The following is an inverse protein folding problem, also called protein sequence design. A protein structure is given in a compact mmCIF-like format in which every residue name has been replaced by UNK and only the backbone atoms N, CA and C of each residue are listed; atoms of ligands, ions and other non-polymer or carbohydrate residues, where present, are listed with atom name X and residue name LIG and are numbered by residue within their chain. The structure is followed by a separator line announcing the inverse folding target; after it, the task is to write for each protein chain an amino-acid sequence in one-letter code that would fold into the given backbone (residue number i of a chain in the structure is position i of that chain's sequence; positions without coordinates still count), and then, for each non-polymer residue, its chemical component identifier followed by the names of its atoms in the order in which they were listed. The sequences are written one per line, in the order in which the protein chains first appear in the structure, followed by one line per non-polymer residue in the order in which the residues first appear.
data_IF_771359885110
#
_entry.id   IF_771359885110
#
_cell.length_a   1.000
_cell.length_b   1.000
_cell.length_c   1.000
_cell.angle_alpha   90.00
_cell.angle_beta   90.00
_cell.angle_gamma   90.00
#
_symmetry.space_group_name_H-M   'P 1'
#
loop_
_entity.id
_entity.type
_entity.pdbx_description
1 polymer ?
#
# COMPACT_ATOMS: atom_id res chain seq x y z
N UNK A 1 -23.92 -2.25 -13.27
CA UNK A 1 -22.69 -3.09 -12.87
C UNK A 1 -22.76 -3.35 -11.30
N UNK A 2 -22.32 -4.36 -10.61
CA UNK A 2 -22.00 -4.35 -9.67
C UNK A 2 -21.02 -3.38 -9.18
N UNK A 3 -21.70 -3.28 -7.30
CA UNK A 3 -20.68 -2.18 -6.94
C UNK A 3 -19.70 -2.94 -6.63
N UNK A 4 -18.45 -2.88 -6.76
CA UNK A 4 -17.45 -3.33 -6.39
C UNK A 4 -16.89 -4.01 -5.24
N UNK A 5 -16.43 -5.25 -5.20
CA UNK A 5 -16.51 -5.55 -3.79
C UNK A 5 -15.76 -4.83 -2.19
N UNK A 6 -16.33 -4.75 -1.22
CA UNK A 6 -15.87 -3.64 -0.18
C UNK A 6 -14.42 -4.32 0.24
N UNK A 7 -13.41 -3.60 0.29
CA UNK A 7 -12.13 -4.15 0.70
C UNK A 7 -12.11 -4.98 2.19
N UNK A 8 -11.29 -5.32 2.32
CA UNK A 8 -11.28 -6.83 3.52
C UNK A 8 -9.72 -6.26 4.08
N UNK A 9 -10.20 -6.39 5.53
CA UNK A 9 -9.08 -6.58 6.51
C UNK A 9 -8.12 -5.25 6.32
N UNK A 10 -6.82 -5.20 6.55
CA UNK A 10 -6.21 -4.12 5.78
C UNK A 10 -6.73 -2.90 4.78
N UNK A 11 -7.42 -3.45 4.23
CA UNK A 11 -7.79 -2.41 3.31
C UNK A 11 -9.75 -2.53 3.51
N UNK A 12 -10.25 -2.51 4.86
CA UNK A 12 -11.09 -2.61 5.20
C UNK A 12 -11.92 -1.22 4.62
N UNK A 13 -10.69 0.05 5.03
CA UNK A 13 -11.70 1.47 4.52
C UNK A 13 -11.16 1.99 3.01
N UNK A 14 -10.65 0.95 2.27
CA UNK A 14 -10.74 1.10 0.99
C UNK A 14 -12.06 1.37 0.30
N UNK A 15 -11.77 2.74 -0.93
CA UNK A 15 -12.49 2.99 -1.71
C UNK A 15 -12.42 2.40 -3.08
N UNK A 16 -13.62 1.50 -3.09
CA UNK A 16 -13.44 0.76 -4.19
C UNK A 16 -14.12 1.34 -5.76
N UNK A 17 -14.90 2.13 -5.55
CA UNK A 17 -15.62 3.19 -6.59
C UNK A 17 -14.82 4.55 -6.52
N UNK A 18 -14.31 5.17 -7.46
CA UNK A 18 -14.25 6.45 -7.57
C UNK A 18 -14.28 7.01 -8.99
N UNK A 19 -14.27 8.49 -9.07
CA UNK A 19 -14.33 8.90 -10.35
C UNK A 19 -12.52 9.42 -11.04
N UNK A 20 -11.61 9.18 -10.13
CA UNK A 20 -10.71 9.72 -11.05
C UNK A 20 -9.50 8.59 -11.25
N UNK A 21 -9.77 8.55 -12.79
CA UNK A 21 -8.84 7.28 -13.12
C UNK A 21 -7.01 7.35 -12.67
N UNK A 22 -6.50 8.94 -12.65
CA UNK A 22 -5.08 9.07 -12.11
C UNK A 22 -4.84 8.39 -10.77
N UNK A 23 -5.93 8.00 -9.85
CA UNK A 23 -5.89 7.14 -8.59
C UNK A 23 -5.63 5.96 -8.82
N UNK A 24 -6.52 5.36 -10.16
CA UNK A 24 -6.17 3.59 -10.05
C UNK A 24 -4.76 3.91 -10.81
N UNK A 25 -4.15 4.61 -11.99
CA UNK A 25 -3.04 4.42 -12.45
C UNK A 25 -1.94 4.80 -11.45
N UNK A 26 -2.04 5.58 -10.28
CA UNK A 26 -1.18 5.72 -9.48
C UNK A 26 -1.00 4.52 -8.28
N UNK A 27 -1.82 3.70 -8.11
CA UNK A 27 -2.06 2.72 -7.28
C UNK A 27 -1.43 1.12 -8.04
N UNK A 28 -1.17 0.85 -8.99
CA UNK A 28 -0.29 -0.03 -9.84
C UNK A 28 1.14 0.11 -9.47
N UNK A 29 1.78 0.94 -9.21
CA UNK A 29 3.44 1.00 -9.16
C UNK A 29 3.45 1.03 -7.53
N UNK A 30 1.99 1.01 -7.14
CA UNK A 30 2.06 0.20 -5.47
C UNK A 30 2.19 -1.21 -5.32
N UNK A 31 1.01 -1.45 -5.80
CA UNK A 31 0.59 -3.20 -5.86
C UNK A 31 1.68 -4.00 -6.45
N UNK A 32 2.81 -3.24 -7.74
CA UNK A 32 3.71 -4.03 -7.98
C UNK A 32 5.09 -3.64 -6.94
N UNK A 33 5.09 -2.85 -5.96
CA UNK A 33 6.19 -2.95 -5.36
C UNK A 33 5.20 -3.51 -3.56
N UNK A 34 4.63 -3.71 -3.56
CA UNK A 34 3.89 -4.52 -2.52
C UNK A 34 4.17 -6.07 -3.23
N UNK A 35 4.03 -6.73 -4.70
CA UNK A 35 4.18 -7.61 -4.73
C UNK A 35 5.64 -8.38 -4.56
N UNK A 36 6.39 -7.23 -5.17
CA UNK A 36 8.05 -7.46 -5.11
C UNK A 36 8.72 -7.76 -3.61
N UNK A 37 8.21 -7.34 -2.98
CA UNK A 37 8.22 -7.39 -1.43
C UNK A 37 7.27 -8.51 -0.57
N UNK A 38 6.90 -8.98 -1.13
CA UNK A 38 6.02 -10.01 -0.88
C UNK A 38 6.60 -11.58 -1.39
N UNK A 39 7.15 -11.59 -2.49
CA UNK A 39 7.87 -12.55 -3.02
C UNK A 39 9.10 -12.62 -2.83
N UNK A 40 9.98 -11.89 -1.90
CA UNK A 40 11.14 -12.18 -1.76
C UNK A 40 11.12 -13.02 -0.34
N UNK A 41 11.66 -14.12 -0.61
CA UNK A 41 11.91 -15.22 0.48
C UNK A 41 12.52 -14.93 2.17
N UNK A 42 13.46 -13.45 1.70
CA UNK A 42 13.73 -13.35 2.91
C UNK A 42 13.25 -12.61 4.08
N UNK A 43 12.20 -11.93 3.48
CA UNK A 43 11.05 -11.60 4.23
C UNK A 43 10.03 -12.21 4.71
N UNK A 44 10.21 -13.99 4.64
CA UNK A 44 9.09 -14.29 5.45
C UNK A 44 10.31 -15.53 6.14
N UNK A 45 11.39 -15.54 6.09
CA UNK A 45 12.59 -16.36 7.06
C UNK A 45 13.27 -15.39 8.00
N UNK A 46 13.48 -14.35 7.63
CA UNK A 46 14.43 -13.32 8.05
C UNK A 46 14.14 -11.67 9.08
N UNK A 47 14.57 -11.07 9.58
CA UNK A 47 14.33 -9.97 10.03
C UNK A 47 15.15 -9.15 8.88
N UNK A 48 14.65 -8.33 8.23
CA UNK A 48 15.71 -7.52 7.10
C UNK A 48 16.00 -7.96 6.01
N UNK A 49 16.32 -7.06 4.78
CA UNK A 49 16.60 -7.92 3.71
C UNK A 49 18.22 -7.26 3.31
N UNK A 50 18.78 -7.91 2.53
CA UNK A 50 20.00 -7.47 2.04
C UNK A 50 19.91 -6.32 1.12
N UNK A 51 21.39 -5.28 0.97
CA UNK A 51 21.26 -4.67 -0.10
C UNK A 51 20.58 -4.42 -1.22
N UNK A 52 21.15 -5.22 -1.79
CA UNK A 52 20.44 -5.42 -3.22
C UNK A 52 18.93 -5.37 -3.31
N UNK A 53 18.48 -5.81 -2.51
CA UNK A 53 17.28 -6.04 -2.32
C UNK A 53 16.66 -4.44 -1.85
N UNK A 54 17.26 -3.93 -1.31
CA UNK A 54 16.96 -2.04 -0.15
C UNK A 54 16.94 -1.63 -1.61
N UNK A 55 17.77 -1.20 -2.30
CA UNK A 55 18.14 -0.57 -3.78
C UNK A 55 17.17 -1.06 -4.17
N UNK A 56 16.49 -2.24 -4.53
CA UNK A 56 15.65 -2.06 -5.60
C UNK A 56 14.78 -1.74 -5.12
N UNK A 57 13.78 -1.98 -3.91
CA UNK A 57 12.51 -1.95 -3.47
C UNK A 57 12.63 -0.20 -3.34
N UNK A 58 13.79 0.91 -3.16
CA UNK A 58 13.75 1.98 -3.30
C UNK A 58 13.83 2.29 -4.66
N UNK A 59 14.19 1.92 -5.79
CA UNK A 59 14.03 2.30 -6.48
C UNK A 59 12.13 2.37 -7.16
N UNK A 60 11.76 1.23 -7.12
CA UNK A 60 10.40 1.26 -6.89
C UNK A 60 9.73 2.25 -6.14
N UNK A 61 9.74 2.57 -5.37
CA UNK A 61 9.42 3.79 -4.31
C UNK A 61 9.73 5.24 -4.96
N UNK A 62 10.60 5.10 -5.30
CA UNK A 62 11.15 6.24 -6.61
C UNK A 62 10.00 6.59 -7.56
N UNK A 63 10.01 4.92 -8.19
CA UNK A 63 8.96 4.98 -8.90
C UNK A 63 7.48 5.06 -8.97
N UNK A 64 6.74 5.02 -8.13
CA UNK A 64 5.79 5.52 -7.34
C UNK A 64 5.82 6.98 -7.10
N UNK A 65 6.90 7.10 -6.20
CA UNK A 65 6.84 8.92 -6.87
C UNK A 65 6.73 9.89 -7.64
N UNK A 66 7.32 9.28 -8.73
CA UNK A 66 7.05 9.84 -9.78
C UNK A 66 5.47 10.01 -10.15
N UNK A 67 4.90 9.16 -10.36
CA UNK A 67 3.44 8.32 -10.60
C UNK A 67 2.99 9.72 -10.11
N UNK A 68 3.17 9.64 -8.59
CA UNK A 68 2.77 10.91 -8.16
C UNK A 68 2.50 11.94 -8.54
N UNK A 69 3.64 12.54 -8.93
CA UNK A 69 3.88 13.73 -9.08
C UNK A 69 3.25 13.86 -10.76
N UNK A 70 3.32 13.08 -11.34
CA UNK A 70 2.48 13.27 -13.12
C UNK A 70 1.14 13.29 -13.06
N UNK A 71 0.68 12.74 -11.49
CA UNK A 71 -0.97 12.69 -11.50
C UNK A 71 -1.34 13.74 -10.94
N UNK A 72 -0.45 14.80 -9.87
CA UNK A 72 -0.42 16.04 -9.41
C UNK A 72 -0.83 17.29 -10.09
N UNK A 73 -1.95 17.40 -10.22
CA UNK A 73 -2.05 18.99 -10.32
C UNK A 73 -1.52 20.26 -9.78
N UNK A 74 -0.30 20.82 -10.83
CA UNK A 74 0.09 21.95 -10.19
C UNK A 74 -0.36 23.24 -10.96
N UNK A 75 -1.15 23.73 -10.53
CA UNK A 75 -1.65 24.87 -11.49
C UNK A 75 -0.94 26.39 -11.32
N UNK A 76 0.23 26.14 -11.01
CA UNK A 76 1.16 27.59 -10.62
C UNK A 76 2.61 27.73 -11.77
N UNK A 77 1.34 28.43 -12.94
CA UNK A 77 1.98 29.23 -13.86
C UNK A 77 1.90 29.18 -15.13
N UNK A 78 0.94 28.86 -15.80
CA UNK A 78 0.46 29.22 -17.34
C UNK A 78 -0.60 29.89 -17.41
N UNK A 79 -0.83 31.01 -18.27
CA UNK A 79 -2.00 31.71 -18.65
C UNK A 79 -2.82 30.40 -19.26
N UNK A 80 -4.32 30.90 -18.64
CA UNK A 80 -5.26 29.77 -19.24
C UNK A 80 -5.58 30.22 -20.58
N UNK A 81 -5.68 31.32 -21.20
CA UNK A 81 -6.30 31.86 -22.49
C UNK A 81 -5.27 31.13 -23.49
N UNK A 82 -3.78 30.88 -23.49
CA UNK A 82 -2.96 30.80 -24.64
C UNK A 82 -3.49 28.91 -24.99
N UNK A 83 -3.73 28.13 -24.16
CA UNK A 83 -4.25 27.18 -23.83
C UNK A 83 -5.54 26.84 -24.39
N UNK A 84 -6.39 27.12 -24.28
CA UNK A 84 -7.98 27.00 -24.99
C UNK A 84 -7.70 27.82 -26.35
N UNK A 85 -7.22 28.40 -26.64
CA UNK A 85 -6.62 28.69 -28.18
C UNK A 85 -5.92 27.65 -29.34
N UNK A 86 -4.90 27.20 -28.50
CA UNK A 86 -4.58 25.83 -28.68
C UNK A 86 -5.69 24.58 -28.94
N UNK A 87 -6.33 24.51 -28.11
CA UNK A 87 -7.29 23.24 -28.06
C UNK A 87 -8.14 23.41 -28.69
N UNK A 88 -8.79 24.48 -29.77
CA UNK A 88 -9.81 24.88 -30.42
C UNK A 88 -9.20 24.35 -31.90
N UNK A 89 -8.04 24.78 -32.33
CA UNK A 89 -7.71 24.73 -33.86
C UNK A 89 -7.29 23.02 -33.92
N UNK A 90 -8.24 22.79 -34.78
CA UNK A 90 -8.74 21.90 -35.52
C UNK A 90 -7.76 21.37 -36.98
N UNK A 91 -6.71 21.89 -37.09
CA UNK A 91 -5.36 21.64 -38.05
C UNK A 91 -4.13 21.25 -37.11
N UNK A 92 -4.23 21.32 -35.85
CA UNK A 92 -2.62 21.38 -34.93
C UNK A 92 -2.44 19.95 -35.29
N UNK A 93 -0.95 19.97 -34.99
CA UNK A 93 -0.29 18.50 -34.96
C UNK A 93 -0.36 18.06 -33.65
N UNK A 94 -1.20 16.70 -33.32
CA UNK A 94 -1.57 16.40 -31.93
C UNK A 94 0.21 15.97 -31.38
N UNK A 95 1.07 16.98 -31.01
CA UNK A 95 2.37 16.48 -30.28
C UNK A 95 2.13 15.38 -28.93
N UNK A 96 2.54 14.76 -28.33
CA UNK A 96 2.49 13.71 -27.03
C UNK A 96 2.91 15.01 -26.49
N UNK A 97 2.04 15.30 -25.83
CA UNK A 97 2.27 16.64 -24.35
C UNK A 97 3.83 16.11 -23.27
N UNK A 98 4.05 16.91 -23.16
CA UNK A 98 5.20 16.61 -22.04
C UNK A 98 5.20 16.10 -20.57
N UNK A 99 3.28 16.52 -20.54
CA UNK A 99 2.93 16.10 -19.19
C UNK A 99 1.49 15.56 -19.71
N UNK A 100 0.88 14.40 -20.11
CA UNK A 100 -0.44 14.08 -21.06
C UNK A 100 -1.40 13.81 -19.37
N UNK A 101 -1.10 13.80 -18.64
CA UNK A 101 -1.60 13.82 -17.24
C UNK A 101 -1.96 15.32 -16.53
N UNK A 102 -1.35 16.30 -16.67
CA UNK A 102 -1.18 17.37 -16.75
C UNK A 102 -2.80 17.95 -16.68
N UNK A 103 -3.83 17.87 -15.84
CA UNK A 103 -4.96 18.54 -16.30
C UNK A 103 -5.01 19.74 -16.87
N UNK A 104 -5.47 20.25 -18.08
CA UNK A 104 -5.51 21.33 -19.24
C UNK A 104 -6.96 21.36 -18.59
N UNK A 105 -6.95 23.00 -18.95
CA UNK A 105 -8.02 23.68 -18.52
C UNK A 105 -9.68 23.05 -19.20
N UNK A 106 -9.79 22.91 -20.26
CA UNK A 106 -10.87 22.20 -20.87
C UNK A 106 -11.80 21.65 -19.53
N UNK A 107 -12.85 22.02 -18.89
CA UNK A 107 -13.92 21.23 -18.31
C UNK A 107 -14.72 19.91 -19.21
N UNK A 108 -14.04 19.11 -18.82
CA UNK A 108 -14.73 17.33 -19.92
C UNK A 108 -16.65 17.66 -18.43
N UNK A 109 -17.00 16.66 -19.19
CA UNK A 109 -18.14 16.39 -18.50
C UNK A 109 -17.63 15.81 -17.21
N UNK A 110 -18.45 15.34 -16.06
CA UNK A 110 -18.20 14.33 -14.84
C UNK A 110 -18.21 12.94 -15.27
N UNK A 111 -17.31 12.48 -15.43
CA UNK A 111 -16.91 10.93 -15.56
C UNK A 111 -17.54 10.29 -14.88
N UNK A 112 -18.19 9.02 -15.32
CA UNK A 112 -18.84 7.97 -14.85
C UNK A 112 -17.58 7.68 -13.23
N UNK A 113 -19.07 6.80 -12.49
CA UNK A 113 -18.14 6.12 -11.30
C UNK A 113 -17.25 5.09 -12.40
N UNK A 114 -16.12 4.92 -11.63
CA UNK A 114 -15.21 3.79 -12.21
C UNK A 114 -15.11 2.65 -10.64
N UNK A 115 -15.21 1.29 -11.41
CA UNK A 115 -14.42 0.62 -10.05
C UNK A 115 -12.88 0.64 -10.19
N UNK A 116 -12.22 0.47 -9.53
CA UNK A 116 -10.85 -0.12 -9.28
C UNK A 116 -11.23 -1.66 -9.63
N UNK A 117 -9.18 -1.34 -11.44
CA UNK A 117 -9.30 -2.86 -11.53
C UNK A 117 -8.69 -3.90 -10.55
N UNK A 118 -8.55 -3.68 -9.15
CA UNK A 118 -7.97 -4.19 -8.18
C UNK A 118 -8.70 -5.27 -7.31
N UNK A 119 -8.91 -6.22 -7.02
CA UNK A 119 -9.88 -6.86 -5.88
C UNK A 119 -9.53 -7.35 -4.50
N UNK A 120 -9.86 -6.20 -3.77
CA UNK A 120 -8.93 -5.74 -2.57
C UNK A 120 -9.65 -6.56 -1.24
N UNK A 121 -10.74 -7.54 -1.65
CA UNK A 121 -11.64 -8.20 -1.01
C UNK A 121 -10.48 -9.82 -0.86
N UNK A 122 -9.33 -10.07 -0.79
CA UNK A 122 -8.85 -11.09 -1.38
C UNK A 122 -8.91 -12.22 -1.51
N UNK A 123 -10.11 -11.80 -2.92
CA UNK A 123 -10.21 -13.11 -3.97
C UNK A 123 -9.31 -13.01 -5.19
N UNK A 124 -8.66 -11.94 -5.47
CA UNK A 124 -7.35 -11.69 -6.40
C UNK A 124 -6.05 -12.45 -5.28
N UNK A 125 -5.57 -12.81 -6.25
CA UNK A 125 -4.25 -13.92 -5.72
C UNK A 125 -3.14 -12.95 -5.67
N UNK A 126 -2.73 -11.73 -7.11
CA UNK A 126 -1.93 -11.27 -6.49
C UNK A 126 -2.00 -10.16 -5.23
N UNK A 127 -2.91 -10.01 -4.59
CA UNK A 127 -3.43 -9.33 -3.89
C UNK A 127 -4.02 -9.38 -2.25
N UNK A 128 -2.94 -10.65 -1.96
CA UNK A 128 -3.36 -12.04 -0.90
C UNK A 128 -3.55 -10.42 0.44
N UNK A 129 -4.55 -11.04 1.54
CA UNK A 129 -4.86 -10.49 2.73
C UNK A 129 -3.74 -10.48 3.22
N UNK A 130 -3.75 -10.07 4.78
CA UNK A 130 -2.90 -10.06 5.91
C UNK A 130 -2.58 -11.31 6.51
N UNK A 131 -4.34 -11.79 6.76
CA UNK A 131 -4.65 -13.17 7.44
C UNK A 131 -3.63 -14.10 6.49
N UNK A 132 -3.66 -14.22 5.29
CA UNK A 132 -3.21 -15.25 4.39
C UNK A 132 -1.85 -15.09 4.00
N UNK A 133 -1.18 -13.95 4.39
CA UNK A 133 0.14 -14.37 4.81
C UNK A 133 1.04 -14.65 5.85
N UNK A 134 1.94 -15.49 5.57
CA UNK A 134 2.95 -16.33 6.07
C UNK A 134 4.24 -15.90 6.56
N UNK A 135 4.22 -14.50 6.92
CA UNK A 135 5.36 -13.69 7.48
C UNK A 135 5.74 -13.21 8.72
N UNK A 136 6.96 -13.93 8.87
CA UNK A 136 7.30 -14.43 10.43
C UNK A 136 8.05 -13.28 10.72
N UNK A 137 8.54 -12.61 9.89
CA UNK A 137 9.31 -10.96 10.05
C UNK A 137 8.62 -9.89 11.03
N UNK A 138 8.52 -9.52 11.66
CA UNK A 138 8.12 -8.64 12.21
C UNK A 138 8.40 -7.08 11.19
N UNK A 139 9.27 -6.82 10.22
CA UNK A 139 9.91 -6.17 9.71
C UNK A 139 8.98 -6.21 8.49
N UNK A 140 9.15 -7.37 7.90
CA UNK A 140 8.08 -7.79 6.76
C UNK A 140 6.12 -6.85 7.08
N UNK A 141 5.78 -7.21 8.26
CA UNK A 141 4.76 -7.06 8.61
C UNK A 141 4.42 -5.59 8.80
N UNK A 142 5.48 -4.79 9.57
CA UNK A 142 5.55 -3.43 9.32
C UNK A 142 5.60 -2.64 8.17
N UNK A 143 6.41 -2.97 7.13
CA UNK A 143 7.44 -2.51 6.03
C UNK A 143 5.81 -2.79 5.32
N UNK A 144 5.07 -4.30 5.09
CA UNK A 144 3.48 -4.29 4.55
C UNK A 144 2.69 -3.84 4.84
N UNK A 145 2.71 -3.45 6.03
CA UNK A 145 1.32 -2.48 6.31
C UNK A 145 1.21 -1.22 6.16
N UNK A 146 2.86 -0.44 6.09
CA UNK A 146 2.97 0.48 5.58
C UNK A 146 2.63 1.25 4.10
N UNK A 147 3.01 -0.06 3.49
CA UNK A 147 2.41 0.17 1.62
C UNK A 147 1.02 -0.27 1.60
N UNK A 148 0.25 -1.00 2.37
CA UNK A 148 -1.38 -1.00 2.53
C UNK A 148 -1.87 0.23 2.93
N UNK A 149 -1.27 0.36 3.88
CA UNK A 149 -1.57 1.70 4.83
C UNK A 149 -1.89 3.06 3.49
N UNK A 150 -0.58 3.20 2.46
CA UNK A 150 -0.60 4.47 1.77
C UNK A 150 -1.00 4.05 0.55
N UNK A 151 -1.89 2.42 -0.18
CA UNK A 151 -2.94 1.97 -0.91
C UNK A 151 -4.38 3.00 -0.26
N UNK A 152 -5.13 2.63 0.53
CA UNK A 152 -5.77 2.70 1.61
C UNK A 152 -5.81 4.45 1.14
N UNK A 153 -4.68 5.09 1.48
CA UNK A 153 -4.38 6.23 1.89
C UNK A 153 -4.98 6.95 0.39
N UNK A 154 -4.54 6.65 -0.72
CA UNK A 154 -5.14 7.05 -2.17
C UNK A 154 -5.91 6.97 -2.26
N UNK A 155 -6.85 5.92 -2.10
CA UNK A 155 -7.94 5.62 -2.27
C UNK A 155 -9.29 6.56 -1.80
N UNK A 156 -8.81 7.13 -0.56
CA UNK A 156 -9.60 7.94 0.35
C UNK A 156 -9.13 9.34 0.25
N UNK A 157 -8.30 9.86 -1.01
CA UNK A 157 -8.25 11.33 -1.08
C UNK A 157 -9.41 11.99 -1.56
N UNK A 158 -9.69 13.10 -1.36
CA UNK A 158 -10.56 13.93 -1.25
C UNK A 158 -10.82 14.47 -2.78
N UNK A 159 -9.62 14.38 -3.78
CA UNK A 159 -9.49 14.07 -5.00
C UNK A 159 -10.47 12.69 -5.80
N UNK A 160 -11.07 11.97 -5.23
CA UNK A 160 -11.60 10.84 -5.80
C UNK A 160 -13.14 11.29 -6.59
N UNK A 161 -13.54 12.32 -6.12
CA UNK A 161 -14.45 13.00 -6.82
C UNK A 161 -14.47 13.58 -8.25
N UNK A 162 -13.13 13.78 -8.42
CA UNK A 162 -12.01 14.67 -9.46
C UNK A 162 -12.14 13.81 -10.37
N UNK A 163 -12.44 14.02 -11.61
CA UNK A 163 -12.08 13.16 -12.95
C UNK A 163 -10.75 13.26 -13.27
N UNK A 164 -9.52 14.28 -12.83
CA UNK A 164 -8.52 14.78 -14.07
C UNK A 164 -7.20 14.66 -13.51
N UNK A 165 -7.47 14.55 -12.30
CA UNK A 165 -6.11 15.36 -11.13
C UNK A 165 -6.02 15.25 -9.36
N UNK A 166 -4.89 15.09 -9.47
CA UNK A 166 -4.76 15.43 -7.36
C UNK A 166 -4.69 16.33 -7.26
N UNK A 167 -4.80 17.09 -6.12
CA UNK A 167 -4.68 18.34 -5.40
C UNK A 167 -3.06 18.31 -5.07
N UNK A 168 -3.00 19.47 -5.22
CA UNK A 168 -0.99 19.50 -4.33
C UNK A 168 -1.55 19.05 -2.62
N UNK A 169 -2.62 19.32 -2.03
CA UNK A 169 -2.62 18.97 -0.83
C UNK A 169 -2.58 17.18 -0.40
N UNK A 170 -3.40 16.76 -1.39
CA UNK A 170 -3.85 15.56 -1.13
C UNK A 170 -2.38 14.68 -1.83
N UNK A 171 -1.92 15.00 -2.60
CA UNK A 171 -0.57 14.54 -3.56
C UNK A 171 0.48 14.28 -2.05
N UNK A 172 0.65 16.02 -1.49
CA UNK A 172 1.40 15.61 -0.26
C UNK A 172 1.45 14.50 0.77
N UNK A 173 -0.33 14.58 1.58
CA UNK A 173 -0.57 13.41 2.26
C UNK A 173 0.15 11.95 1.90
N UNK A 174 -0.18 11.95 0.64
CA UNK A 174 0.68 10.73 -0.15
C UNK A 174 1.72 10.87 0.24
N UNK A 175 3.24 11.78 -0.60
CA UNK A 175 4.42 11.51 -0.15
C UNK A 175 4.68 11.55 1.48
N UNK A 176 3.58 11.56 2.12
CA UNK A 176 4.25 11.31 3.87
C UNK A 176 4.71 9.99 3.92
N UNK A 177 3.14 9.10 2.94
CA UNK A 177 3.30 7.80 3.37
C UNK A 177 4.26 7.56 2.75
N UNK A 178 4.99 8.16 1.38
CA UNK A 178 6.01 7.68 0.86
C UNK A 178 7.93 7.70 1.42
N UNK A 179 7.73 8.55 2.48
CA UNK A 179 8.57 9.51 3.72
C UNK A 179 8.50 7.70 4.73
N UNK A 180 7.20 7.72 4.89
CA UNK A 180 7.00 6.59 6.43
C UNK A 180 8.38 5.06 5.69
N UNK A 181 7.53 5.01 4.15
CA UNK A 181 7.79 3.75 3.59
C UNK A 181 9.69 3.64 3.27
N UNK A 182 9.81 4.87 3.22
CA UNK A 182 11.61 4.79 3.01
C UNK A 182 12.00 5.04 4.41
N UNK A 183 11.56 5.33 5.27
CA UNK A 183 12.40 5.29 6.86
C UNK A 183 12.42 3.67 7.05
N UNK A 184 11.55 2.89 6.63
CA UNK A 184 11.53 1.95 7.08
C UNK A 184 12.36 0.65 6.05
N UNK A 185 12.42 0.77 4.39
CA UNK A 185 13.13 0.80 3.95
C UNK A 185 14.88 0.93 4.49
N UNK A 186 14.97 2.19 4.98
CA UNK A 186 16.10 2.06 5.58
C UNK A 186 16.73 1.65 6.45
N UNK A 187 15.76 1.58 7.58
CA UNK A 187 15.34 1.09 9.01
C UNK A 187 15.56 -0.48 8.85
N UNK A 188 15.32 -1.27 8.30
CA UNK A 188 14.86 -2.70 8.47
C UNK A 188 15.86 -3.48 7.37
N UNK A 189 16.33 -2.54 5.96
CA UNK A 189 17.02 -2.68 4.99
C UNK A 189 18.41 -2.83 5.34
N UNK A 190 19.86 -3.35 4.58
CA UNK A 190 21.02 -3.76 4.56
C UNK A 190 21.42 -4.64 5.13
N UNK A 191 22.69 -5.14 4.96
CA UNK A 191 23.34 -6.56 5.38
C UNK A 191 23.24 -6.11 6.81
N UNK A 192 23.44 -5.86 7.50
CA UNK A 192 24.21 -4.99 9.10
C UNK A 192 22.42 -5.47 9.82
N UNK A 193 21.16 -5.41 9.06
CA UNK A 193 19.82 -5.29 9.53
C UNK A 193 19.51 -7.06 9.42
N UNK A 194 20.18 -7.85 8.83
CA UNK A 194 19.88 -9.41 8.45
C UNK A 194 20.29 -10.10 10.06
N UNK A 195 18.92 -10.06 10.72
CA UNK A 195 18.94 -10.76 11.68
C UNK A 195 18.11 -12.53 11.00
N UNK A 196 19.06 -13.24 11.27
CA UNK A 196 17.83 -14.61 11.09
C UNK A 196 16.69 -14.87 11.82
N UNK A 197 15.72 -14.98 11.99
CA UNK A 197 14.54 -15.20 13.35
C UNK A 197 14.34 -17.06 13.08
N UNK A 198 14.86 -16.75 13.99
CA UNK A 198 14.37 -18.43 14.59
C UNK A 198 13.03 -19.23 13.85
N UNK A 199 14.14 -20.32 13.55
CA UNK A 199 12.94 -21.40 12.37
C UNK A 199 11.48 -21.54 12.89
N UNK A 200 11.01 -21.91 13.92
CA UNK A 200 10.28 -21.90 14.97
C UNK A 200 10.22 -20.67 16.26
N UNK A 201 8.46 -20.04 15.86
CA UNK A 201 8.48 -19.35 17.41
C UNK A 201 8.04 -19.91 18.21
N UNK A 202 8.06 -19.66 19.68
CA UNK A 202 7.58 -20.34 20.31
C UNK A 202 6.39 -20.46 20.78
N UNK A 203 5.41 -19.59 19.70
CA UNK A 203 4.06 -19.99 19.44
C UNK A 203 3.78 -20.97 18.51
N UNK A 204 4.63 -21.50 17.77
CA UNK A 204 4.72 -22.45 16.86
C UNK A 204 5.61 -24.13 17.55
N UNK A 205 5.90 -23.62 18.74
CA UNK A 205 6.63 -25.18 19.32
C UNK A 205 5.45 -25.60 19.67
N UNK A 206 5.53 -27.46 19.52
CA UNK A 206 3.95 -28.34 19.98
C UNK A 206 3.91 -28.44 21.62
N UNK A 207 3.27 -27.60 22.18
CA UNK A 207 3.13 -27.43 23.44
C UNK A 207 2.53 -28.83 23.45
N UNK A 208 3.29 -29.60 24.48
CA UNK A 208 2.56 -31.18 24.81
C UNK A 208 2.09 -30.81 26.28
N UNK A 209 1.34 -31.85 26.60
CA UNK A 209 0.17 -31.78 27.39
C UNK A 209 0.44 -31.76 28.83
N UNK A 210 2.01 -31.53 28.77
CA UNK A 210 3.31 -30.86 30.14
C UNK A 210 3.58 -29.74 30.11
N UNK A 211 3.65 -29.00 29.29
CA UNK A 211 3.75 -27.96 29.12
C UNK A 211 3.59 -26.04 29.40
N UNK A 212 3.89 -25.83 30.56
CA UNK A 212 3.57 -25.01 31.40
C UNK A 212 3.22 -23.71 31.12
N UNK A 213 1.96 -23.49 31.66
CA UNK A 213 1.26 -22.36 31.56
C UNK A 213 1.96 -21.05 31.86
N UNK A 214 2.72 -20.04 31.03
CA UNK A 214 2.82 -18.48 31.38
C UNK A 214 2.32 -18.02 31.58
N UNK A 215 1.27 -18.13 32.76
CA UNK A 215 0.94 -17.05 33.89
C UNK A 215 1.75 -16.80 35.32
N UNK A 216 3.01 -16.41 35.56
CA UNK A 216 2.98 -15.75 36.44
C UNK A 216 2.02 -15.24 37.22
N UNK A 217 1.91 -16.28 38.46
CA UNK A 217 0.43 -15.57 39.66
C UNK A 217 -0.60 -15.89 39.06
N UNK A 218 -1.14 -17.62 39.33
CA UNK A 218 -2.44 -18.22 39.52
C UNK A 218 -1.88 -18.80 40.74
N UNK A 219 -2.24 -19.12 41.84
CA UNK A 219 -2.21 -19.98 42.92
C UNK A 219 -2.98 -21.13 42.61
N UNK A 220 -3.23 -22.20 41.84
CA UNK A 220 -4.13 -23.59 42.19
C UNK A 220 -3.80 -24.29 43.77
N UNK A 221 -4.80 -23.58 44.78
CA UNK A 221 -5.08 -24.39 45.96
C UNK A 221 -5.51 -25.96 45.68
N UNK A 222 -4.49 -26.60 45.27
CA UNK A 222 -5.23 -28.15 45.73
C UNK A 222 -4.34 -28.65 46.54
N UNK A 223 -5.75 -28.47 47.31
CA UNK A 223 -5.72 -30.06 48.28
C UNK A 223 -6.93 -30.06 49.48
N UNK A 224 -8.19 -30.86 49.59
CA UNK A 224 -8.26 -31.90 50.53
C UNK A 224 -8.48 -33.13 50.08
N UNK A 225 -8.53 -33.73 51.11
CA UNK A 225 -8.35 -35.62 50.50
C UNK A 225 -9.67 -36.11 50.98
N UNK A 226 -9.70 -37.23 50.32
CA UNK A 226 -10.89 -38.39 50.46
C UNK A 226 -11.91 -38.04 51.46
N UNK A 227 -13.31 -37.96 51.45
CA UNK A 227 -14.29 -38.78 52.79
C UNK A 227 -14.90 -40.10 51.86
N UNK A 228 -14.68 -41.01 53.12
CA UNK A 228 -15.61 -42.30 53.15
C UNK A 228 -15.57 -42.20 54.67
N UNK A 229 -16.91 -42.03 55.15
CA UNK A 229 -17.74 -43.21 55.76
C UNK A 229 -19.20 -42.74 55.69
#
# INVERSE_FOLDING_TARGET
MPIGDPGQEQFRRAIVTLRNLHIAAALSPLFTLRAELLANDELSDRGGFDNPTRDHLVKLLVYCDRWRRRVTHNPDNAPLGDKIEKAIDAKATLDIGDRPFGGDDVQNQSGGLLSLPFALDGSDADIPLQSQLKLKSTHALVLTGAIDKAIVAWTRLNSRDRTRFVTRFDSMRVYGHYQEILGYLTAFGGDENRVDVAQVLPSEEPLGADDSPNRKTERVNTAAPGSKV
#
